data_IF_099769658127
#
_entry.id   IF_099769658127
#
_cell.length_a   1.000
_cell.length_b   1.000
_cell.length_c   1.000
_cell.angle_alpha   90.00
_cell.angle_beta   90.00
_cell.angle_gamma   90.00
#
_symmetry.space_group_name_H-M   'P 1'
#
loop_
_entity.id
_entity.type
_entity.pdbx_description
1 polymer ?
#
# COMPACT_ATOMS: atom_id res chain seq x y z
N UNK A 1 -20.19 -24.39 -2.61
CA UNK A 1 -19.21 -23.90 -1.83
C UNK A 1 -19.07 -23.50 -0.88
N UNK A 2 -18.38 -24.32 0.17
CA UNK A 2 -18.61 -23.80 2.26
C UNK A 2 -17.51 -22.69 2.10
N UNK A 3 -17.02 -21.56 1.92
CA UNK A 3 -16.38 -20.61 2.51
C UNK A 3 -15.91 -20.69 3.88
N UNK A 4 -14.36 -20.94 3.99
CA UNK A 4 -13.76 -21.68 5.38
C UNK A 4 -14.05 -19.81 5.80
N UNK A 5 -14.66 -19.87 6.95
CA UNK A 5 -14.35 -18.63 8.52
C UNK A 5 -13.60 -18.91 9.62
N UNK A 6 -12.26 -18.12 9.49
CA UNK A 6 -11.73 -17.52 10.47
C UNK A 6 -12.60 -16.87 11.56
N UNK A 7 -13.19 -17.13 12.74
CA UNK A 7 -14.01 -15.94 13.22
C UNK A 7 -15.00 -14.63 12.97
N UNK A 8 -15.80 -15.84 11.93
CA UNK A 8 -16.95 -15.05 11.30
C UNK A 8 -16.39 -14.08 10.20
N UNK A 9 -15.05 -14.05 10.24
CA UNK A 9 -14.49 -13.34 8.52
C UNK A 9 -14.43 -14.54 7.34
N UNK A 10 -15.18 -14.26 6.24
CA UNK A 10 -15.42 -15.61 4.79
C UNK A 10 -13.89 -15.21 4.75
N UNK A 11 -13.07 -16.15 4.60
CA UNK A 11 -11.73 -16.85 4.06
C UNK A 11 -11.74 -16.04 2.30
N UNK A 12 -10.84 -15.25 1.56
CA UNK A 12 -11.16 -15.18 0.67
C UNK A 12 -10.77 -16.24 -0.20
N UNK A 13 -11.18 -16.93 -1.19
CA UNK A 13 -10.66 -17.82 -2.45
C UNK A 13 -9.42 -17.12 -2.69
N UNK A 14 -9.00 -17.95 -3.75
CA UNK A 14 -7.44 -17.72 -4.60
C UNK A 14 -7.84 -16.50 -5.18
N UNK A 15 -8.94 -16.88 -5.94
CA UNK A 15 -9.22 -15.78 -7.27
C UNK A 15 -9.82 -14.26 -6.73
N UNK A 16 -10.19 -14.05 -5.21
CA UNK A 16 -10.55 -13.03 -4.45
C UNK A 16 -9.40 -12.79 -4.58
N UNK A 17 -8.33 -13.12 -3.80
CA UNK A 17 -6.96 -12.82 -3.38
C UNK A 17 -6.24 -12.26 -4.62
N UNK A 18 -6.11 -12.40 -5.41
CA UNK A 18 -5.61 -12.27 -7.18
C UNK A 18 -6.73 -10.74 -7.10
N UNK A 19 -7.68 -10.82 -7.24
CA UNK A 19 -8.28 -9.52 -7.78
C UNK A 19 -8.04 -8.51 -6.74
N UNK A 20 -8.25 -9.04 -5.69
CA UNK A 20 -7.26 -7.58 -4.49
C UNK A 20 -6.58 -7.03 -4.65
N UNK A 21 -5.41 -8.30 -5.02
CA UNK A 21 -4.06 -7.83 -5.32
C UNK A 21 -3.92 -6.80 -6.36
N UNK A 22 -4.07 -7.55 -7.73
CA UNK A 22 -4.46 -7.06 -8.59
C UNK A 22 -5.00 -5.12 -8.40
N UNK A 23 -5.76 -4.90 -7.43
CA UNK A 23 -6.49 -3.41 -7.62
C UNK A 23 -5.57 -2.92 -6.72
N UNK A 24 -4.86 -3.34 -5.59
CA UNK A 24 -4.05 -2.80 -4.48
C UNK A 24 -2.89 -2.69 -5.75
N UNK A 25 -2.03 -3.17 -6.58
CA UNK A 25 -1.26 -2.87 -7.16
C UNK A 25 -1.34 -1.54 -8.32
N UNK A 26 -2.74 -1.63 -8.58
CA UNK A 26 -2.97 -0.02 -9.27
C UNK A 26 -3.40 1.19 -9.16
N UNK A 27 -4.38 1.04 -7.59
CA UNK A 27 -3.68 1.93 -6.11
C UNK A 27 -2.47 2.35 -5.85
N UNK A 28 -1.34 1.14 -5.83
CA UNK A 28 0.25 1.61 -5.48
C UNK A 28 0.50 2.22 -6.47
N UNK A 29 0.52 1.94 -8.16
CA UNK A 29 1.15 2.65 -8.96
C UNK A 29 0.51 4.26 -9.10
N UNK A 30 -0.48 4.52 -8.80
CA UNK A 30 -1.23 6.08 -8.93
C UNK A 30 -0.79 6.71 -7.75
N UNK A 31 -0.51 6.25 -6.35
CA UNK A 31 0.20 7.24 -5.53
C UNK A 31 1.83 7.08 -5.83
N UNK A 32 2.27 6.08 -6.80
CA UNK A 32 3.88 6.38 -6.94
C UNK A 32 3.69 7.62 -8.08
N UNK A 33 2.97 7.34 -9.02
CA UNK A 33 2.88 8.38 -10.22
C UNK A 33 2.58 9.57 -9.48
N UNK A 34 1.80 10.11 -8.37
CA UNK A 34 1.59 11.21 -7.32
C UNK A 34 2.62 11.53 -6.15
N UNK A 35 3.95 10.90 -6.61
CA UNK A 35 4.29 11.12 -5.36
C UNK A 35 4.30 11.10 -3.87
N UNK A 36 2.86 10.42 -3.96
CA UNK A 36 2.14 9.98 -2.45
C UNK A 36 2.71 9.14 -1.41
N UNK A 37 3.28 9.57 -0.60
CA UNK A 37 3.81 8.31 0.10
C UNK A 37 2.90 8.17 1.64
N UNK A 38 2.58 9.06 2.44
CA UNK A 38 1.26 8.70 3.14
C UNK A 38 0.03 9.25 3.01
N UNK A 39 -1.17 8.30 2.07
CA UNK A 39 -2.43 9.12 1.48
C UNK A 39 -2.99 8.88 2.84
N UNK A 40 -2.94 8.24 4.24
CA UNK A 40 -4.05 8.45 5.17
C UNK A 40 -3.59 10.28 5.92
N UNK A 41 -2.30 11.20 5.58
CA UNK A 41 -1.98 12.07 5.88
C UNK A 41 -2.37 13.00 4.48
N UNK A 42 -1.84 12.68 3.53
CA UNK A 42 -1.77 13.43 2.39
C UNK A 42 -3.06 13.65 1.65
N UNK A 43 -3.55 12.74 1.72
CA UNK A 43 -5.00 12.58 1.02
C UNK A 43 -4.58 11.27 -0.07
N UNK A 44 -5.66 10.82 -0.97
CA UNK A 44 -5.35 9.75 -1.96
C UNK A 44 -5.35 10.51 -2.87
N UNK A 45 -5.32 11.95 -3.45
CA UNK A 45 -5.48 13.02 -4.45
C UNK A 45 -5.77 12.40 -5.81
N UNK A 46 -5.70 12.42 -6.79
CA UNK A 46 -6.26 11.69 -8.22
C UNK A 46 -6.57 9.99 -8.22
N UNK A 47 -6.14 9.25 -6.89
CA UNK A 47 -6.32 7.90 -6.96
C UNK A 47 -7.20 7.65 -5.79
N UNK A 48 -8.40 8.72 -5.38
CA UNK A 48 -9.65 8.07 -4.77
C UNK A 48 -10.32 7.03 -5.42
N UNK A 49 -10.56 6.76 -6.08
CA UNK A 49 -11.23 5.90 -7.19
C UNK A 49 -10.72 4.33 -6.79
N UNK A 50 -9.32 4.26 -6.98
CA UNK A 50 -8.43 3.39 -7.32
C UNK A 50 -8.41 2.71 -5.84
N UNK A 51 -8.64 3.82 -4.92
CA UNK A 51 -8.39 3.57 -3.21
C UNK A 51 -9.98 2.83 -2.85
N UNK A 52 -11.14 3.16 -3.33
CA UNK A 52 -12.48 2.97 -3.12
C UNK A 52 -12.90 1.41 -3.70
N UNK A 53 -12.56 1.39 -5.03
CA UNK A 53 -11.80 -0.04 -5.77
C UNK A 53 -11.52 -0.83 -4.82
N UNK A 54 -10.21 -0.51 -4.43
CA UNK A 54 -9.23 -1.78 -3.27
C UNK A 54 -10.32 -2.11 -2.29
N UNK A 55 -10.83 -1.05 -1.39
CA UNK A 55 -11.46 -1.50 -0.49
C UNK A 55 -12.42 -2.23 -0.48
N UNK A 56 -13.28 -1.95 -1.77
CA UNK A 56 -14.39 -2.70 -1.98
C UNK A 56 -14.09 -4.13 -2.72
N UNK A 57 -12.75 -4.72 -3.24
CA UNK A 57 -12.65 -5.54 -3.70
C UNK A 57 -11.69 -6.65 -2.31
N UNK A 58 -11.12 -5.68 -1.50
CA UNK A 58 -10.33 -6.66 -0.88
C UNK A 58 -11.31 -6.79 0.32
N UNK A 59 -10.44 -7.66 1.69
CA UNK A 59 -11.10 -7.58 3.08
C UNK A 59 -10.39 -6.42 3.74
N UNK A 60 -11.16 -5.29 4.41
CA UNK A 60 -10.71 -4.29 4.61
C UNK A 60 -9.49 -4.39 5.67
N UNK A 61 -9.95 -5.25 6.56
CA UNK A 61 -7.91 -5.81 7.16
C UNK A 61 -6.89 -5.73 6.29
N UNK A 62 -6.90 -6.57 5.09
CA UNK A 62 -5.88 -6.92 4.32
C UNK A 62 -5.84 -5.35 3.55
N UNK A 63 -6.52 -4.65 3.08
CA UNK A 63 -6.61 -3.27 2.77
C UNK A 63 -6.28 -2.20 3.69
N UNK A 64 -6.51 -2.47 4.64
CA UNK A 64 -5.37 -1.26 5.96
C UNK A 64 -3.74 -1.49 6.05
N UNK A 65 -3.75 -3.08 6.13
CA UNK A 65 -2.69 -3.31 6.44
C UNK A 65 -1.56 -3.48 5.03
N UNK A 66 -1.95 -3.22 4.12
CA UNK A 66 -1.26 -3.26 2.83
C UNK A 66 -0.68 -1.45 2.78
N UNK A 67 -1.66 -0.65 3.13
CA UNK A 67 -1.43 0.60 2.91
C UNK A 67 -0.19 1.09 4.25
N UNK A 68 -0.66 0.61 5.18
CA UNK A 68 0.45 0.50 6.66
C UNK A 68 1.46 0.18 6.16
N UNK A 69 1.87 -1.25 5.57
CA UNK A 69 3.01 -1.50 5.34
C UNK A 69 3.76 -0.34 4.07
N UNK A 70 3.22 -0.32 2.95
CA UNK A 70 3.32 0.60 2.15
C UNK A 70 4.26 1.96 2.51
N UNK A 71 3.39 2.78 3.45
CA UNK A 71 4.12 3.54 4.06
C UNK A 71 5.16 3.55 5.10
N UNK A 72 4.75 2.72 5.63
CA UNK A 72 6.09 2.14 6.31
C UNK A 72 8.05 1.76 5.81
N UNK A 73 7.66 1.03 4.66
CA UNK A 73 8.28 0.99 3.22
C UNK A 73 8.95 1.59 2.85
N UNK A 74 7.86 2.35 2.52
CA UNK A 74 8.67 4.18 1.64
C UNK A 74 9.35 5.49 2.40
N UNK A 75 8.77 5.38 3.57
CA UNK A 75 9.14 6.08 5.01
C UNK A 75 10.97 5.24 5.27
N UNK A 76 11.14 3.92 5.25
CA UNK A 76 12.29 3.42 5.54
C UNK A 76 13.53 3.45 4.41
N UNK A 77 12.54 3.82 3.08
CA UNK A 77 13.35 4.18 1.76
C UNK A 77 14.27 5.11 1.77
N UNK A 78 13.38 6.48 1.90
CA UNK A 78 13.40 7.77 1.98
C UNK A 78 14.55 8.44 3.31
N UNK A 79 14.61 7.08 4.30
CA UNK A 79 15.63 7.35 5.38
C UNK A 79 16.64 6.81 4.96
N UNK A 80 16.80 5.80 4.62
CA UNK A 80 18.08 4.93 3.74
C UNK A 80 18.66 6.34 2.72
N UNK A 81 18.06 6.51 1.42
CA UNK A 81 18.32 7.33 0.76
C UNK A 81 19.06 8.62 1.32
N UNK A 82 18.13 9.46 2.37
CA UNK A 82 19.07 10.56 3.05
C UNK A 82 20.31 9.79 4.56
N UNK A 83 20.43 8.99 4.33
CA UNK A 83 21.89 8.49 5.36
C UNK A 83 22.65 8.98 4.52
N UNK A 84 22.77 7.50 3.33
CA UNK A 84 23.60 7.74 2.09
C UNK A 84 23.88 9.11 1.76
N UNK A 85 23.24 9.57 1.71
CA UNK A 85 23.11 10.87 0.62
C UNK A 85 24.28 11.96 1.49
N UNK A 86 23.98 11.94 3.13
CA UNK A 86 24.65 12.51 4.25
C UNK A 86 26.37 11.93 4.60
N UNK A 87 25.97 10.61 4.23
CA UNK A 87 27.71 9.75 3.76
C UNK A 87 28.25 10.16 2.89
N UNK A 88 28.03 10.33 1.76
CA UNK A 88 28.39 10.82 0.65
C UNK A 88 28.74 12.80 0.37
N UNK A 89 28.28 13.07 1.13
CA UNK A 89 28.62 14.56 1.11
C UNK A 89 29.51 14.75 2.22
N UNK A 90 29.86 14.16 3.30
CA UNK A 90 30.73 13.95 4.45
C UNK A 90 32.60 13.45 3.71
N UNK A 91 32.13 12.64 2.62
CA UNK A 91 33.74 12.28 1.78
C UNK A 91 34.15 13.03 1.32
N UNK A 92 33.23 13.99 0.90
CA UNK A 92 33.94 15.01 -0.12
C UNK A 92 34.27 16.68 0.60
N UNK A 93 33.95 16.66 1.71
CA UNK A 93 34.61 17.53 2.75
C UNK A 93 35.74 17.21 3.20
#
# INVERSE_FOLDING_TARGET
>A
MSNATTDGHPIPSREERQLCHSKRDLYFECLNKNNIIDAEKEGSGGCEELRKTMYSTCPESWATYFIQLRTMRRRQEIQKEKIAERMRNKKDQ
#
